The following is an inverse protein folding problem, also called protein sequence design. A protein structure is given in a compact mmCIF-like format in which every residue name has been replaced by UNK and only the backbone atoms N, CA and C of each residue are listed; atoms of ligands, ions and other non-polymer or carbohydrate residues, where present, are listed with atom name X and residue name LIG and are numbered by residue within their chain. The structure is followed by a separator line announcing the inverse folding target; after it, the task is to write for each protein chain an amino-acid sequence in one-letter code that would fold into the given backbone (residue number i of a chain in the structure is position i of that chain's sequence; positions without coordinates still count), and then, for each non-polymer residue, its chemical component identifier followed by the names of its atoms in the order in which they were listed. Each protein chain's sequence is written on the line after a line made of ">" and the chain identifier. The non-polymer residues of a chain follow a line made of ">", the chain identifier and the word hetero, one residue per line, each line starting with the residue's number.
data_IF_004331214175
#
_entry.id   IF_004331214175
#
_cell.length_a   1.000
_cell.length_b   1.000
_cell.length_c   1.000
_cell.angle_alpha   90.00
_cell.angle_beta   90.00
_cell.angle_gamma   90.00
#
_symmetry.space_group_name_H-M   'P 1'
#
loop_
_entity.id
_entity.type
_entity.pdbx_description
1 polymer ?
2 non-polymer ?
3 non-polymer ?
4 non-polymer ?
5 water ?
#
# COMPACT_ATOMS: atom_id res chain seq x y z
N UNK A 4 1.24 -25.19 -0.55
CA UNK A 4 1.09 -25.13 0.94
C UNK A 4 0.22 -23.96 1.38
N UNK A 5 -0.11 -23.90 2.67
CA UNK A 5 -0.98 -22.87 3.31
C UNK A 5 -0.40 -21.47 3.06
N UNK A 6 0.86 -21.25 3.46
CA UNK A 6 1.55 -19.93 3.36
C UNK A 6 1.70 -19.54 1.89
N UNK A 7 2.17 -20.47 1.05
CA UNK A 7 2.32 -20.28 -0.42
C UNK A 7 0.97 -19.85 -1.01
N UNK A 8 -0.10 -20.60 -0.72
CA UNK A 8 -1.46 -20.34 -1.26
C UNK A 8 -1.94 -18.96 -0.80
N UNK A 9 -1.76 -18.63 0.48
CA UNK A 9 -2.19 -17.32 1.03
C UNK A 9 -1.34 -16.21 0.39
N UNK A 10 -0.05 -16.44 0.17
CA UNK A 10 0.84 -15.44 -0.48
C UNK A 10 0.50 -15.33 -1.98
N UNK A 11 0.03 -16.39 -2.63
CA UNK A 11 -0.51 -16.29 -4.01
C UNK A 11 -1.68 -15.30 -4.01
N UNK A 12 -2.61 -15.44 -3.06
CA UNK A 12 -3.77 -14.52 -2.95
C UNK A 12 -3.26 -13.08 -2.75
N UNK A 13 -2.29 -12.87 -1.86
CA UNK A 13 -1.67 -11.54 -1.63
C UNK A 13 -1.08 -11.00 -2.94
N UNK A 14 -0.36 -11.84 -3.67
CA UNK A 14 0.27 -11.42 -4.96
C UNK A 14 -0.83 -11.00 -5.95
N UNK A 15 -1.95 -11.73 -6.00
CA UNK A 15 -3.10 -11.39 -6.85
C UNK A 15 -3.64 -10.02 -6.50
N UNK A 16 -3.84 -9.77 -5.20
CA UNK A 16 -4.31 -8.45 -4.68
C UNK A 16 -3.33 -7.37 -5.14
N UNK A 17 -2.03 -7.59 -4.93
CA UNK A 17 -0.97 -6.61 -5.29
C UNK A 17 -1.07 -6.28 -6.79
N UNK A 18 -1.18 -7.30 -7.65
CA UNK A 18 -1.33 -7.09 -9.11
C UNK A 18 -2.57 -6.23 -9.37
N UNK A 19 -3.69 -6.53 -8.71
CA UNK A 19 -4.94 -5.75 -8.89
C UNK A 19 -4.70 -4.29 -8.48
N UNK A 20 -4.06 -4.04 -7.33
CA UNK A 20 -3.85 -2.66 -6.82
C UNK A 20 -3.01 -1.86 -7.82
N UNK A 21 -2.13 -2.53 -8.57
CA UNK A 21 -1.21 -1.89 -9.56
C UNK A 21 -1.84 -1.82 -10.96
N UNK A 22 -3.03 -2.40 -11.16
CA UNK A 22 -3.67 -2.57 -12.49
C UNK A 22 -4.35 -1.27 -12.94
N UNK A 23 -4.59 -1.14 -14.24
CA UNK A 23 -5.16 0.10 -14.85
C UNK A 23 -6.58 0.33 -14.30
N UNK A 24 -7.27 -0.73 -13.88
CA UNK A 24 -8.64 -0.67 -13.29
C UNK A 24 -8.70 0.37 -12.16
N UNK A 25 -7.65 0.47 -11.33
CA UNK A 25 -7.64 1.30 -10.10
C UNK A 25 -6.70 2.51 -10.22
N UNK A 26 -6.13 2.77 -11.40
CA UNK A 26 -5.07 3.78 -11.61
C UNK A 26 -5.53 5.18 -11.20
N UNK A 27 -6.83 5.50 -11.34
CA UNK A 27 -7.35 6.87 -11.09
C UNK A 27 -7.13 7.27 -9.62
N UNK A 28 -7.09 6.30 -8.70
CA UNK A 28 -6.91 6.57 -7.24
C UNK A 28 -5.69 5.83 -6.68
N UNK A 29 -5.09 4.88 -7.40
CA UNK A 29 -3.92 4.11 -6.89
C UNK A 29 -2.62 4.87 -7.14
N UNK A 30 -2.58 5.82 -8.08
CA UNK A 30 -1.30 6.37 -8.61
C UNK A 30 -0.47 7.03 -7.50
N UNK A 31 -1.03 7.69 -6.46
CA UNK A 31 -0.18 8.29 -5.42
C UNK A 31 0.67 7.25 -4.67
N UNK A 32 0.28 5.97 -4.73
CA UNK A 32 0.85 4.88 -3.89
C UNK A 32 1.79 3.99 -4.70
N UNK A 33 2.04 4.31 -5.97
CA UNK A 33 2.84 3.45 -6.88
C UNK A 33 4.31 3.44 -6.47
N UNK A 34 4.84 4.59 -6.05
CA UNK A 34 6.29 4.77 -5.76
C UNK A 34 6.45 5.45 -4.41
N UNK A 35 7.63 5.36 -3.77
CA UNK A 35 7.87 6.07 -2.52
C UNK A 35 7.50 7.55 -2.68
N UNK A 36 6.91 8.13 -1.63
CA UNK A 36 6.68 9.60 -1.56
C UNK A 36 8.05 10.27 -1.71
N UNK A 37 8.20 11.09 -2.75
CA UNK A 37 9.43 11.90 -2.98
C UNK A 37 9.22 13.23 -2.26
N UNK A 38 9.54 13.27 -0.96
CA UNK A 38 9.25 14.42 -0.07
C UNK A 38 9.88 15.70 -0.64
N UNK A 39 11.14 15.63 -1.05
CA UNK A 39 11.91 16.78 -1.59
C UNK A 39 11.27 17.29 -2.88
N UNK A 40 10.90 16.38 -3.80
CA UNK A 40 10.27 16.72 -5.10
C UNK A 40 8.93 17.43 -4.89
N UNK A 41 8.18 17.06 -3.86
CA UNK A 41 6.82 17.59 -3.58
C UNK A 41 6.88 18.78 -2.62
N UNK A 42 8.06 19.13 -2.10
CA UNK A 42 8.25 20.25 -1.16
C UNK A 42 7.71 19.94 0.23
N UNK A 43 7.61 18.65 0.57
CA UNK A 43 7.05 18.16 1.86
C UNK A 43 8.20 17.90 2.83
N UNK A 44 8.82 18.97 3.33
CA UNK A 44 10.11 18.92 4.08
C UNK A 44 9.90 18.41 5.51
N UNK A 45 8.65 18.15 5.91
CA UNK A 45 8.30 17.59 7.24
C UNK A 45 7.88 16.11 7.11
N UNK A 46 7.79 15.57 5.89
CA UNK A 46 7.23 14.22 5.66
C UNK A 46 7.99 13.17 6.48
N UNK A 47 9.32 13.17 6.42
CA UNK A 47 10.16 12.12 7.07
C UNK A 47 10.28 12.37 8.59
N UNK A 48 9.89 13.54 9.08
CA UNK A 48 9.79 13.80 10.54
C UNK A 48 8.50 13.19 11.08
N UNK A 49 7.46 13.15 10.26
CA UNK A 49 6.10 12.69 10.67
C UNK A 49 5.94 11.20 10.36
N UNK A 50 6.44 10.75 9.20
CA UNK A 50 6.37 9.33 8.73
C UNK A 50 7.74 8.68 8.93
N UNK A 51 7.85 7.85 9.98
CA UNK A 51 9.09 7.14 10.39
C UNK A 51 9.34 5.94 9.47
N UNK A 52 8.26 5.31 8.97
CA UNK A 52 8.31 4.04 8.20
C UNK A 52 7.55 4.21 6.88
N UNK A 53 8.15 4.86 5.86
CA UNK A 53 7.50 5.01 4.57
C UNK A 53 7.20 3.65 3.94
N UNK A 54 6.12 3.57 3.17
CA UNK A 54 5.77 2.33 2.43
C UNK A 54 4.95 2.72 1.20
N UNK A 55 5.08 1.93 0.14
CA UNK A 55 4.41 2.17 -1.16
C UNK A 55 4.33 0.84 -1.91
N UNK A 56 3.55 0.78 -2.98
CA UNK A 56 3.28 -0.49 -3.69
C UNK A 56 4.54 -1.01 -4.40
N UNK A 57 5.44 -0.16 -4.89
CA UNK A 57 6.68 -0.65 -5.56
C UNK A 57 7.55 -1.37 -4.53
N UNK A 58 7.57 -0.88 -3.29
CA UNK A 58 8.35 -1.51 -2.19
C UNK A 58 7.70 -2.85 -1.83
N UNK A 59 6.37 -2.89 -1.73
CA UNK A 59 5.62 -4.15 -1.45
C UNK A 59 5.92 -5.15 -2.57
N UNK A 60 5.93 -4.70 -3.83
CA UNK A 60 6.19 -5.57 -5.00
C UNK A 60 7.60 -6.16 -4.91
N UNK A 61 8.60 -5.33 -4.62
CA UNK A 61 10.02 -5.77 -4.52
C UNK A 61 10.13 -6.81 -3.39
N UNK A 62 9.48 -6.56 -2.25
CA UNK A 62 9.51 -7.49 -1.09
C UNK A 62 8.84 -8.82 -1.48
N UNK A 63 7.71 -8.79 -2.18
CA UNK A 63 7.01 -10.02 -2.64
C UNK A 63 7.93 -10.79 -3.60
N UNK A 64 8.53 -10.10 -4.58
CA UNK A 64 9.42 -10.73 -5.59
C UNK A 64 10.63 -11.38 -4.90
N UNK A 65 11.14 -10.75 -3.84
CA UNK A 65 12.35 -11.20 -3.09
C UNK A 65 11.97 -12.23 -2.02
N UNK A 66 10.70 -12.62 -1.92
CA UNK A 66 10.17 -13.60 -0.93
C UNK A 66 10.47 -13.10 0.49
N UNK A 67 10.39 -11.78 0.70
CA UNK A 67 10.61 -11.15 2.03
C UNK A 67 9.43 -11.51 2.95
N UNK A 68 8.20 -11.49 2.43
CA UNK A 68 6.97 -11.79 3.22
C UNK A 68 6.89 -13.29 3.48
N UNK A 69 6.87 -13.69 4.76
CA UNK A 69 6.79 -15.12 5.13
C UNK A 69 5.31 -15.54 5.21
N UNK A 70 4.38 -14.59 5.34
CA UNK A 70 2.93 -14.91 5.44
C UNK A 70 2.09 -13.71 4.99
N UNK A 71 0.79 -13.93 4.83
CA UNK A 71 -0.20 -12.92 4.38
C UNK A 71 -0.23 -11.74 5.37
N UNK A 72 -0.13 -12.03 6.67
CA UNK A 72 -0.21 -11.00 7.75
C UNK A 72 0.89 -9.95 7.54
N UNK A 73 2.10 -10.39 7.21
CA UNK A 73 3.27 -9.49 7.02
C UNK A 73 3.02 -8.58 5.81
N UNK A 74 2.50 -9.16 4.72
CA UNK A 74 2.12 -8.42 3.49
C UNK A 74 1.06 -7.37 3.83
N UNK A 75 -0.01 -7.77 4.54
CA UNK A 75 -1.15 -6.88 4.86
C UNK A 75 -0.67 -5.72 5.74
N UNK A 76 0.24 -6.00 6.67
CA UNK A 76 0.80 -4.97 7.59
C UNK A 76 1.47 -3.87 6.77
N UNK A 77 2.21 -4.22 5.71
CA UNK A 77 2.89 -3.22 4.84
C UNK A 77 1.85 -2.44 4.04
N UNK A 78 0.85 -3.10 3.46
CA UNK A 78 -0.18 -2.38 2.67
C UNK A 78 -0.92 -1.42 3.60
N UNK A 79 -1.25 -1.85 4.82
CA UNK A 79 -1.98 -0.99 5.79
C UNK A 79 -1.08 0.14 6.29
N UNK A 80 0.22 -0.12 6.46
CA UNK A 80 1.20 0.93 6.87
C UNK A 80 1.20 2.05 5.82
N UNK A 81 1.21 1.69 4.55
CA UNK A 81 1.16 2.65 3.42
C UNK A 81 -0.08 3.55 3.57
N UNK A 82 -1.26 2.99 3.82
CA UNK A 82 -2.51 3.78 3.96
C UNK A 82 -2.44 4.63 5.24
N UNK A 83 -1.99 4.04 6.35
CA UNK A 83 -1.87 4.73 7.66
C UNK A 83 -0.96 5.96 7.53
N UNK A 84 0.15 5.83 6.81
CA UNK A 84 1.08 6.97 6.58
C UNK A 84 0.31 8.11 5.90
N UNK A 85 -0.51 7.77 4.91
CA UNK A 85 -1.33 8.76 4.17
C UNK A 85 -2.31 9.45 5.13
N UNK A 86 -2.98 8.68 5.99
CA UNK A 86 -3.97 9.20 6.97
C UNK A 86 -3.28 10.02 8.05
N UNK A 87 -2.02 9.71 8.38
CA UNK A 87 -1.26 10.42 9.44
C UNK A 87 -0.80 11.79 8.91
N UNK A 88 -0.25 11.83 7.70
CA UNK A 88 0.43 13.03 7.16
C UNK A 88 -0.59 14.06 6.64
N UNK A 89 -1.63 13.60 5.94
CA UNK A 89 -2.57 14.47 5.18
C UNK A 89 -3.81 14.76 6.00
N UNK A 90 -4.33 16.02 5.98
CA UNK A 90 -5.63 16.31 6.58
C UNK A 90 -6.71 15.39 6.01
N UNK A 91 -7.70 14.99 6.84
CA UNK A 91 -8.67 13.97 6.45
C UNK A 91 -9.61 14.34 5.28
N UNK A 92 -9.73 15.63 4.95
CA UNK A 92 -10.61 16.11 3.85
C UNK A 92 -9.83 16.28 2.54
N UNK A 93 -8.54 15.92 2.50
CA UNK A 93 -7.67 16.11 1.30
C UNK A 93 -7.97 15.01 0.27
N UNK A 94 -7.79 15.34 -1.01
CA UNK A 94 -8.05 14.43 -2.16
C UNK A 94 -7.29 13.12 -2.00
N UNK A 95 -6.03 13.17 -1.56
CA UNK A 95 -5.16 11.96 -1.50
C UNK A 95 -5.73 10.98 -0.47
N UNK A 96 -6.38 11.49 0.58
CA UNK A 96 -6.99 10.65 1.64
C UNK A 96 -8.22 9.93 1.07
N UNK A 97 -9.04 10.62 0.27
CA UNK A 97 -10.19 10.01 -0.44
C UNK A 97 -9.69 8.88 -1.34
N UNK A 98 -8.57 9.09 -2.02
CA UNK A 98 -7.96 8.08 -2.93
C UNK A 98 -7.46 6.89 -2.11
N UNK A 99 -6.78 7.15 -0.99
CA UNK A 99 -6.32 6.11 -0.04
C UNK A 99 -7.51 5.24 0.41
N UNK A 100 -8.59 5.88 0.86
CA UNK A 100 -9.82 5.20 1.36
C UNK A 100 -10.35 4.25 0.29
N UNK A 101 -10.43 4.72 -0.96
CA UNK A 101 -10.97 3.94 -2.10
C UNK A 101 -10.06 2.74 -2.38
N UNK A 102 -8.75 2.94 -2.43
CA UNK A 102 -7.82 1.81 -2.71
C UNK A 102 -7.81 0.85 -1.52
N UNK A 103 -7.94 1.36 -0.29
CA UNK A 103 -7.95 0.48 0.90
C UNK A 103 -9.24 -0.36 0.91
N UNK A 104 -10.36 0.18 0.43
CA UNK A 104 -11.62 -0.59 0.28
C UNK A 104 -11.37 -1.76 -0.69
N UNK A 105 -10.71 -1.51 -1.82
CA UNK A 105 -10.37 -2.58 -2.80
C UNK A 105 -9.55 -3.64 -2.06
N UNK A 106 -8.50 -3.21 -1.36
CA UNK A 106 -7.58 -4.10 -0.63
C UNK A 106 -8.34 -4.91 0.43
N UNK A 107 -9.06 -4.24 1.34
CA UNK A 107 -9.66 -4.91 2.52
C UNK A 107 -10.71 -5.93 2.07
N UNK A 108 -11.52 -5.62 1.07
CA UNK A 108 -12.62 -6.53 0.66
C UNK A 108 -12.02 -7.77 0.00
N UNK A 109 -10.95 -7.62 -0.79
CA UNK A 109 -10.33 -8.81 -1.44
C UNK A 109 -9.46 -9.57 -0.43
N UNK A 110 -8.76 -8.88 0.47
CA UNK A 110 -7.95 -9.54 1.52
C UNK A 110 -8.86 -10.45 2.37
N UNK A 111 -10.09 -10.01 2.62
CA UNK A 111 -11.09 -10.74 3.43
C UNK A 111 -11.47 -12.07 2.76
N UNK A 112 -11.26 -12.21 1.45
CA UNK A 112 -11.58 -13.44 0.66
C UNK A 112 -10.40 -14.43 0.67
N UNK A 113 -9.42 -14.21 1.56
CA UNK A 113 -8.25 -15.10 1.79
C UNK A 113 -8.71 -16.56 1.91
N UNK A 114 -8.11 -17.51 1.16
CA UNK A 114 -8.40 -18.93 1.36
C UNK A 114 -7.86 -19.43 2.70
N UNK A 115 -8.58 -20.36 3.34
CA UNK A 115 -8.24 -20.93 4.67
C UNK A 115 -7.11 -21.95 4.51
X LIG B 1 -12.21 -0.60 5.12
X LIG B 1 -11.28 0.40 4.78
X LIG B 1 -13.19 -0.86 4.04
X LIG B 1 -13.73 0.32 3.48
X LIG C 1 -3.40 16.14 9.49
X LIG C 1 -2.12 16.53 9.95
X LIG C 1 -3.87 14.84 10.04
X LIG C 1 -4.88 14.98 11.03
X LIG D 1 6.91 -13.49 -6.83
X LIG D 1 5.47 -13.71 -6.49
X LIG D 1 5.35 -14.65 -5.43
X LIG D 1 4.00 -14.89 -5.07
X LIG D 1 3.94 -15.63 -3.77
X LIG D 1 4.45 -16.95 -3.96
X LIG D 1 4.01 -17.86 -2.95
X LIG D 1 4.98 -18.98 -2.85
X LIG D 1 4.92 -19.77 -4.03
X LIG D 1 5.35 -21.12 -3.85
X LIG D 1 4.44 -22.03 -4.62
X LIG D 1 4.67 -21.87 -6.02
X LIG D 1 3.70 -22.53 -6.82
X LIG D 1 3.99 -22.31 -8.27
X LIG D 1 3.84 -20.93 -8.59
X LIG D 1 4.53 -20.55 -9.78
X LIG D 1 4.26 -19.11 -10.09
X LIG D 1 4.89 -18.27 -9.13
X LIG D 1 4.96 -16.91 -9.53
X LIG D 1 3.62 -16.25 -9.37
X LIG D 1 3.00 -16.57 -8.13
X LIG E 1 1.36 11.63 -3.27
X LIG E 1 1.17 10.29 -1.21
X LIG E 1 0.73 8.93 -0.91
X LIG E 1 2.31 12.94 -5.32
X LIG E 1 3.82 10.71 -7.55
X LIG E 1 2.61 10.76 -5.35
X LIG E 1 -2.19 14.89 -4.52
X LIG E 1 1.75 13.53 0.70
X LIG E 1 1.47 12.66 -0.55
X LIG E 1 0.51 13.27 -1.56
X LIG E 1 -0.36 14.30 -1.25
X LIG E 1 -1.22 14.82 -2.20
X LIG E 1 -1.25 14.31 -3.49
X LIG E 1 -0.39 13.26 -3.82
X LIG E 1 0.49 12.75 -2.86
X LIG E 1 1.69 10.53 -2.48
X LIG E 1 1.00 11.25 -0.20
X LIG E 1 0.52 10.98 0.90
X LIG E 1 2.07 11.77 -4.57
X LIG E 1 2.96 12.69 -6.44
X LIG E 1 3.12 11.35 -6.44
X LIG E 1 -1.47 15.28 -5.69
X LIG E 1 -3.33 13.96 -4.87
X LIG E 1 -4.16 14.61 -5.84
#
# INVERSE_FOLDING_TARGET
>A
GSMGKLSEQLKHCNGILKELLSKKHAAYAWPFYKPVDASALGLHDYHDIIKHPMDLSTVKRKMENRDYRDAQEFAADVRLMFSNCYKYNPPDHDVVAMARKLQDVFEFRYAKMPD
>B hetero
1 EDO C1 O1 C2 O2
>C hetero
1 EDO C1 O1 C2 O2
>D hetero
1 7PE C21 C20 O19 C18 C17 O16 C15 C14 O13 C12 C11 O10 C9 C8 O7 C6 C5 O4 C3 C2 O1
>E hetero
1 P4X C10 N12 C13 C17 C20 C21 C22 C01 C02 C04 C05 C06 C07 C08 C09 C11 C14 O15 C16 N18 N19 O24 C25 O26
#
